data_IF_225495922624
#
_entry.id   IF_225495922624
#
_cell.length_a   1.000
_cell.length_b   1.000
_cell.length_c   1.000
_cell.angle_alpha   90.00
_cell.angle_beta   90.00
_cell.angle_gamma   90.00
#
_symmetry.space_group_name_H-M   'P 1'
#
loop_
_entity.id
_entity.type
_entity.pdbx_description
1 polymer ?
#
# COMPACT_ATOMS: atom_id res chain seq x y z
N UNK A 1 -11.91 2.00 12.46
CA UNK A 1 -10.58 2.27 12.77
C UNK A 1 -10.28 1.54 12.02
N UNK A 2 -8.77 1.68 11.45
CA UNK A 2 -7.92 0.64 10.80
C UNK A 2 -7.87 0.01 11.60
N UNK A 3 -7.03 -1.59 11.69
CA UNK A 3 -6.27 -2.40 12.82
C UNK A 3 -5.47 -3.36 11.50
N UNK A 4 -4.19 -3.44 11.89
CA UNK A 4 -3.32 -4.36 11.15
C UNK A 4 -2.67 -5.21 12.12
N UNK A 5 -2.53 -6.34 11.31
CA UNK A 5 -2.26 -8.01 11.68
C UNK A 5 -1.18 -7.79 11.75
N UNK A 6 -0.40 -7.51 10.54
CA UNK A 6 1.90 -7.90 10.85
C UNK A 6 1.90 -6.83 10.31
N UNK A 7 3.32 -6.38 11.08
CA UNK A 7 4.07 -5.25 10.76
C UNK A 7 5.93 -5.98 10.10
N UNK A 8 6.09 -5.53 9.13
CA UNK A 8 7.55 -6.26 8.76
C UNK A 8 8.03 -5.46 7.82
N UNK A 9 9.57 -5.55 7.73
CA UNK A 9 10.33 -4.53 6.96
C UNK A 9 10.11 -5.31 5.36
N UNK A 10 10.11 -4.96 4.35
CA UNK A 10 10.28 -5.27 3.30
C UNK A 10 10.81 -4.49 1.91
N UNK A 11 11.36 -5.38 0.72
CA UNK A 11 12.48 -4.66 -0.09
C UNK A 11 12.62 -4.61 -1.46
N UNK A 12 11.09 -5.48 -1.77
CA UNK A 12 10.59 -5.35 -3.06
C UNK A 12 9.01 -5.37 -3.43
N UNK A 13 8.33 -5.18 -2.42
CA UNK A 13 6.34 -4.77 -2.27
C UNK A 13 6.76 -3.38 -2.98
N UNK A 14 7.66 -2.14 -2.77
CA UNK A 14 7.68 -1.10 -3.29
C UNK A 14 9.16 -0.69 -3.91
N UNK A 15 9.20 -0.59 -5.15
CA UNK A 15 10.41 -0.09 -6.07
C UNK A 15 11.20 0.61 -5.29
N UNK A 16 12.43 0.55 -5.39
CA UNK A 16 13.45 1.33 -4.57
C UNK A 16 13.43 2.13 -3.17
N UNK A 17 12.43 1.27 -2.96
CA UNK A 17 12.64 1.60 -1.24
C UNK A 17 12.43 0.19 -0.34
N UNK A 18 13.13 0.88 0.86
CA UNK A 18 12.92 -0.32 2.37
C UNK A 18 11.75 0.60 2.73
N UNK A 19 11.07 -0.58 3.15
CA UNK A 19 9.54 -0.65 3.56
C UNK A 19 9.29 -0.98 4.41
N UNK A 20 8.20 -0.32 5.82
CA UNK A 20 7.82 -0.99 6.60
C UNK A 20 6.12 -1.20 6.40
N UNK A 21 5.59 -2.74 6.07
CA UNK A 21 4.69 -2.98 5.57
C UNK A 21 3.51 -3.32 6.49
N UNK A 22 2.61 -2.83 6.38
CA UNK A 22 1.81 -3.46 7.49
C UNK A 22 0.25 -3.81 6.66
N UNK A 23 0.08 -4.93 6.98
CA UNK A 23 -1.20 -5.62 6.89
C UNK A 23 -2.29 -5.33 7.30
N UNK A 24 -2.99 -4.68 6.79
CA UNK A 24 -4.92 -4.43 7.19
C UNK A 24 -5.69 -5.16 7.51
N UNK A 25 -6.29 -5.56 7.88
CA UNK A 25 -7.19 -6.21 7.97
C UNK A 25 -8.57 -5.96 7.75
N UNK A 26 -9.88 -6.76 7.74
CA UNK A 26 -11.16 -6.28 7.54
C UNK A 26 -11.00 -6.51 6.29
N UNK A 27 -10.60 -6.92 4.91
CA UNK A 27 -10.78 -6.84 4.14
C UNK A 27 -11.67 -7.54 2.90
N UNK A 28 -12.89 -6.85 2.30
CA UNK A 28 -13.82 -7.16 1.93
C UNK A 28 -13.78 -7.88 0.65
N UNK A 29 -12.86 -7.89 -0.11
CA UNK A 29 -13.09 -8.36 -1.50
C UNK A 29 -12.89 -9.70 -1.96
N UNK A 30 -12.30 -10.33 -0.22
CA UNK A 30 -12.40 -11.54 -0.43
C UNK A 30 -11.59 -12.75 -1.60
N UNK A 31 -10.53 -11.62 -2.49
CA UNK A 31 -9.91 -12.57 -3.55
C UNK A 31 -9.90 -14.22 -3.36
N UNK A 32 -10.43 -15.48 -4.63
CA UNK A 32 -10.01 -16.28 -4.72
C UNK A 32 -8.92 -16.58 -4.91
N UNK A 33 -8.68 -17.55 -4.02
CA UNK A 33 -7.01 -17.94 -3.76
C UNK A 33 -5.85 -16.83 -2.74
N UNK A 34 -6.19 -16.33 -2.28
CA UNK A 34 -5.84 -15.08 -1.47
C UNK A 34 -5.05 -15.52 -0.89
N UNK A 35 -3.41 -15.35 -0.62
CA UNK A 35 -2.50 -15.82 0.36
C UNK A 35 -2.77 -15.38 1.85
N UNK A 36 -3.47 -14.40 2.20
CA UNK A 36 -4.00 -13.99 3.32
C UNK A 36 -5.14 -14.05 3.88
N UNK A 37 -5.96 -15.09 3.92
CA UNK A 37 -7.17 -14.86 4.02
C UNK A 37 -7.92 -14.40 5.57
N UNK A 38 -6.93 -14.65 6.98
CA UNK A 38 -6.74 -13.88 8.21
C UNK A 38 -7.28 -12.59 7.70
N UNK A 39 -6.82 -11.73 6.94
CA UNK A 39 -7.25 -10.87 6.95
C UNK A 39 -8.83 -10.21 6.52
N UNK A 40 -8.85 -11.06 5.83
CA UNK A 40 -10.96 -11.26 5.74
C UNK A 40 -11.36 -10.88 7.10
N UNK A 41 -11.40 -11.19 7.59
CA UNK A 41 -11.72 -10.77 9.05
C UNK A 41 -11.38 -9.44 10.31
N UNK A 42 -12.04 -8.71 10.78
CA UNK A 42 -11.65 -7.67 11.64
C UNK A 42 -10.74 -8.11 12.72
N UNK A 43 -9.53 -8.34 12.70
CA UNK A 43 -8.34 -8.57 13.31
C UNK A 43 -7.29 -7.76 13.14
N UNK A 44 -6.41 -7.61 14.69
CA UNK A 44 -5.50 -7.16 15.08
C UNK A 44 -5.65 -6.16 16.06
N UNK A 45 -4.49 -5.31 15.78
CA UNK A 45 -4.56 -4.06 16.53
C UNK A 45 -4.97 -3.09 16.22
N UNK A 46 -5.47 -1.41 16.95
CA UNK A 46 -5.76 -0.61 16.34
C UNK A 46 -4.64 0.08 15.86
N UNK A 47 -4.57 0.25 14.40
CA UNK A 47 -3.42 1.57 13.89
C UNK A 47 -3.99 3.16 13.94
N UNK A 48 -3.27 3.59 15.12
CA UNK A 48 -2.98 5.28 15.03
C UNK A 48 -2.29 5.79 15.07
N UNK A 49 -2.22 6.77 15.00
CA UNK A 49 -0.48 7.49 14.60
C UNK A 49 0.12 7.59 15.66
N UNK A 50 -0.03 7.46 16.90
CA UNK A 50 0.96 6.90 18.16
C UNK A 50 1.58 5.50 17.73
N UNK A 51 0.48 4.83 17.02
CA UNK A 51 0.75 3.67 17.09
C UNK A 51 1.89 3.50 16.59
N UNK A 52 1.25 3.70 14.93
CA UNK A 52 2.47 3.82 13.68
C UNK A 52 3.69 4.46 14.25
N UNK A 53 3.76 5.86 15.06
CA UNK A 53 5.12 6.24 15.12
C UNK A 53 5.70 5.54 16.56
N UNK A 54 5.10 4.46 16.89
CA UNK A 54 6.32 3.53 18.06
C UNK A 54 6.75 1.98 17.27
N UNK A 55 6.15 2.06 16.01
CA UNK A 55 6.31 1.10 14.78
C UNK A 55 7.28 1.61 14.05
N UNK A 56 7.67 2.73 13.35
CA UNK A 56 8.61 3.66 13.17
C UNK A 56 9.67 3.32 13.97
N UNK A 57 9.44 4.05 15.26
CA UNK A 57 10.82 4.17 15.88
C UNK A 57 11.61 2.83 16.62
N UNK A 58 11.01 1.82 16.02
CA UNK A 58 11.68 0.02 15.85
C UNK A 58 12.28 -0.41 15.08
N UNK A 59 12.28 0.57 13.78
CA UNK A 59 12.98 0.27 12.31
C UNK A 59 13.49 1.53 11.69
N UNK A 60 15.16 1.34 12.29
CA UNK A 60 15.77 2.06 11.51
C UNK A 60 15.79 2.03 10.39
N UNK A 61 16.15 3.36 9.39
CA UNK A 61 16.27 3.07 7.66
C UNK A 61 15.43 2.76 7.20
N UNK A 62 14.19 2.41 7.32
CA UNK A 62 13.43 2.41 5.96
C UNK A 62 13.04 3.84 5.87
N UNK A 63 12.63 3.89 4.31
CA UNK A 63 12.36 4.90 3.72
C UNK A 63 11.03 5.01 3.41
N UNK A 64 10.10 3.89 3.44
CA UNK A 64 8.49 4.21 3.23
C UNK A 64 7.72 3.25 4.27
N UNK A 65 6.79 3.44 4.17
CA UNK A 65 5.55 2.90 4.96
C UNK A 65 4.41 2.84 3.95
N UNK A 66 4.64 1.18 4.03
CA UNK A 66 3.03 0.55 3.13
C UNK A 66 2.35 -0.02 3.42
N UNK A 67 1.14 0.92 3.61
CA UNK A 67 -0.42 -0.11 4.09
C UNK A 67 -0.83 -0.93 2.88
N UNK A 68 -0.73 -2.08 3.00
CA UNK A 68 -1.16 -3.14 2.61
C UNK A 68 -2.87 -3.24 3.15
N UNK A 69 -4.29 -2.45 2.32
CA UNK A 69 -4.67 -2.35 2.05
C UNK A 69 -5.66 -1.62 2.84
N UNK A 70 -7.04 -1.50 2.30
CA UNK A 70 -7.52 0.31 2.61
C UNK A 70 -8.38 -0.68 4.36
N UNK A 71 -8.82 -1.66 4.92
CA UNK A 71 -9.71 -2.05 5.77
C UNK A 71 -10.90 -1.59 6.14
N UNK A 72 -11.70 -2.41 4.52
CA UNK A 72 -13.09 -2.42 4.91
C UNK A 72 -13.23 -0.40 4.09
N UNK A 73 -12.70 -0.13 3.13
CA UNK A 73 -12.91 1.24 2.52
C UNK A 73 -12.88 2.59 3.25
N UNK A 74 -11.97 2.00 4.88
CA UNK A 74 -11.89 2.93 5.46
C UNK A 74 -10.45 4.29 5.32
N UNK A 75 -11.05 5.06 4.38
CA UNK A 75 -10.29 5.68 3.62
C UNK A 75 -9.81 7.28 4.28
N UNK A 76 -10.77 7.61 5.33
CA UNK A 76 -10.31 8.79 5.51
C UNK A 76 -9.32 8.77 6.53
N UNK A 77 -9.81 7.44 7.56
CA UNK A 77 -8.36 6.70 8.55
C UNK A 77 -6.85 6.76 7.70
N UNK A 78 -6.88 5.99 6.43
CA UNK A 78 -5.93 5.48 5.86
C UNK A 78 -5.35 6.48 5.38
N UNK A 79 -6.21 7.70 4.66
CA UNK A 79 -5.63 9.37 4.51
C UNK A 79 -4.71 10.50 5.87
N UNK A 80 -5.29 9.73 6.61
CA UNK A 80 -5.19 10.23 7.96
C UNK A 80 -3.57 10.39 8.24
N UNK A 81 -3.28 8.52 8.49
CA UNK A 81 -2.30 7.81 8.81
C UNK A 81 -1.27 8.32 7.62
N UNK A 82 -1.07 8.33 6.31
CA UNK A 82 0.03 8.42 5.44
C UNK A 82 0.65 10.08 5.29
N UNK A 83 -0.55 10.64 5.90
CA UNK A 83 -0.46 12.50 5.83
C UNK A 83 0.67 12.80 6.64
N UNK A 84 0.38 11.62 7.98
CA UNK A 84 1.19 11.53 9.79
C UNK A 84 2.65 11.16 8.79
N UNK A 85 2.49 9.90 8.31
CA UNK A 85 3.90 9.55 7.72
C UNK A 85 4.80 10.28 7.13
N UNK A 86 4.20 11.17 5.85
CA UNK A 86 4.97 11.95 5.38
C UNK A 86 5.11 13.59 5.79
N UNK A 87 4.53 14.17 7.04
CA UNK A 87 4.94 14.67 7.54
C UNK A 87 5.89 14.32 8.75
N UNK A 88 6.50 12.80 9.14
CA UNK A 88 7.71 12.72 9.87
C UNK A 88 9.00 12.25 8.45
N UNK A 89 8.61 12.78 6.95
CA UNK A 89 9.82 12.70 6.36
C UNK A 89 9.74 11.18 5.38
N UNK A 90 8.72 10.20 5.77
CA UNK A 90 9.06 8.95 5.05
C UNK A 90 7.96 8.55 3.95
N UNK A 91 7.94 8.50 2.64
CA UNK A 91 7.35 7.92 1.62
C UNK A 91 6.51 6.86 2.34
N UNK A 92 5.20 7.40 1.19
CA UNK A 92 4.43 6.56 1.85
C UNK A 92 3.60 5.18 0.56
N UNK A 93 3.23 4.36 0.62
CA UNK A 93 3.04 3.58 -0.54
C UNK A 93 1.47 2.96 0.42
N UNK A 94 0.59 2.80 -0.39
CA UNK A 94 -0.99 1.92 -0.21
C UNK A 94 -1.39 0.59 -1.20
N UNK A 95 -1.16 -0.36 -0.98
CA UNK A 95 -1.85 -1.59 -1.75
C UNK A 95 -3.27 -2.03 -1.38
N UNK A 96 -3.74 -1.63 -2.65
CA UNK A 96 -5.52 -2.05 -2.67
C UNK A 96 -5.51 -2.88 -3.78
N UNK A 97 -6.75 -3.43 -3.24
CA UNK A 97 -7.31 -4.89 -4.19
C UNK A 97 -8.93 -4.37 -5.40
N UNK A 98 -8.72 -2.95 -5.14
CA UNK A 98 -10.07 -2.21 -6.03
C UNK A 98 -9.37 -1.95 -7.72
N UNK A 99 -9.93 -1.94 -8.22
CA UNK A 99 -9.34 -2.17 -10.07
C UNK A 99 -9.31 -0.84 -10.38
N UNK A 100 -9.86 0.33 -10.05
CA UNK A 100 -9.17 1.45 -9.76
C UNK A 100 -9.08 2.55 -8.68
N UNK A 101 -8.37 3.66 -9.00
CA UNK A 101 -8.20 4.23 -7.59
C UNK A 101 -9.47 4.64 -7.38
N UNK A 102 -9.47 5.03 -5.80
CA UNK A 102 -10.89 5.25 -5.38
C UNK A 102 -10.83 6.85 -5.14
N UNK A 103 -12.26 7.16 -5.33
CA UNK A 103 -12.45 8.53 -5.20
C UNK A 103 -11.85 9.05 -4.04
N UNK A 104 -12.18 8.49 -3.03
CA UNK A 104 -11.71 8.54 -1.25
C UNK A 104 -10.74 8.69 -0.94
N UNK A 105 -10.05 8.20 -1.98
CA UNK A 105 -8.34 8.10 -1.24
C UNK A 105 -7.83 9.36 -1.69
N UNK A 106 -6.96 10.03 -0.78
CA UNK A 106 -6.17 11.11 -1.17
C UNK A 106 -4.99 11.22 -2.28
N UNK A 107 -4.72 11.13 -3.04
CA UNK A 107 -3.88 10.51 -3.76
C UNK A 107 -2.56 11.52 -3.57
N UNK A 108 -2.78 12.65 -2.86
CA UNK A 108 -1.84 13.83 -2.79
C UNK A 108 -1.06 13.27 -1.08
N UNK A 109 -1.81 12.27 -0.17
CA UNK A 109 -0.88 12.08 0.47
C UNK A 109 -0.22 10.40 0.37
N UNK A 110 -0.14 10.04 -0.55
CA UNK A 110 0.83 9.01 -1.39
C UNK A 110 1.69 8.97 -2.25
N UNK A 111 3.07 8.25 -2.25
CA UNK A 111 3.75 8.50 -3.62
C UNK A 111 3.62 7.20 -4.24
N UNK A 112 3.10 6.42 -3.85
CA UNK A 112 3.12 4.68 -4.49
C UNK A 112 1.67 4.27 -4.07
N UNK A 113 0.97 4.05 -5.61
CA UNK A 113 -0.63 3.19 -5.18
C UNK A 113 -0.24 2.31 -6.09
N UNK A 114 -0.77 0.64 -5.58
CA UNK A 114 -1.28 -0.54 -6.25
C UNK A 114 -2.54 -0.42 -6.45
N UNK A 115 -3.06 -0.96 -6.88
CA UNK A 115 -4.73 -1.25 -7.81
C UNK A 115 -4.38 -2.64 -8.49
N UNK A 116 -5.70 -3.37 -8.62
CA UNK A 116 -5.89 -4.47 -9.21
C UNK A 116 -5.93 -5.77 -7.74
N UNK A 117 -7.64 -6.38 -8.47
CA UNK A 117 -7.51 -7.55 -7.39
C UNK A 117 -6.43 -9.04 -7.62
N UNK A 118 -6.85 -9.65 -6.59
CA UNK A 118 -6.00 -10.98 -7.05
C UNK A 118 -6.54 -11.80 -7.94
N UNK A 119 -6.05 -12.06 -9.39
CA UNK A 119 -6.30 -13.10 -10.47
C UNK A 119 -4.94 -13.98 -10.53
N UNK A 120 -5.54 -15.66 -9.78
CA UNK A 120 -4.60 -16.54 -10.34
C UNK A 120 -4.17 -16.84 -11.93
N UNK A 121 -4.66 -16.55 -12.46
CA UNK A 121 -5.11 -16.47 -14.13
C UNK A 121 -3.84 -15.81 -14.57
N UNK A 122 -3.34 -14.37 -13.89
CA UNK A 122 -3.31 -13.10 -14.53
C UNK A 122 -1.71 -13.02 -13.62
N UNK A 123 -1.78 -13.67 -12.60
CA UNK A 123 -0.22 -13.22 -11.46
C UNK A 123 -0.49 -12.02 -10.61
N UNK A 124 0.89 -11.79 -10.23
CA UNK A 124 0.58 -10.71 -9.18
C UNK A 124 1.68 -9.62 -10.05
N UNK A 125 2.08 -8.38 -9.40
CA UNK A 125 2.88 -7.47 -10.07
C UNK A 125 4.06 -8.34 -11.13
N UNK A 126 4.75 -8.92 -10.44
CA UNK A 126 5.70 -9.51 -11.08
C UNK A 126 5.57 -10.54 -12.35
N UNK A 127 4.23 -10.88 -12.37
CA UNK A 127 4.12 -11.34 -13.74
C UNK A 127 3.60 -10.42 -14.63
N UNK A 128 4.22 -10.50 -16.14
CA UNK A 128 3.86 -9.73 -17.14
C UNK A 128 2.68 -9.33 -18.04
N UNK A 129 1.62 -10.52 -17.26
CA UNK A 129 -0.10 -10.67 -17.69
C UNK A 129 -0.66 -10.55 -16.65
N UNK A 130 0.17 -9.69 -15.49
CA UNK A 130 -1.09 -9.19 -14.45
C UNK A 130 -2.00 -7.97 -15.01
N UNK A 131 -2.85 -8.20 -14.12
CA UNK A 131 -4.32 -7.19 -14.19
C UNK A 131 -3.96 -5.85 -12.56
N UNK A 132 -2.88 -6.09 -11.84
CA UNK A 132 -2.52 -5.14 -11.32
C UNK A 132 -1.53 -4.00 -11.92
N UNK A 133 -1.15 -3.11 -10.97
CA UNK A 133 -0.54 -1.72 -11.55
C UNK A 133 -0.21 -1.20 -10.68
N UNK A 134 1.03 -0.60 -10.42
CA UNK A 134 1.65 0.03 -9.49
C UNK A 134 1.70 1.48 -10.08
N UNK A 135 1.63 2.66 -9.62
CA UNK A 135 1.58 4.03 -9.52
C UNK A 135 2.60 4.23 -9.24
N UNK A 136 3.46 5.65 -9.66
CA UNK A 136 3.96 6.17 -8.37
C UNK A 136 3.62 7.94 -8.98
N UNK A 137 3.14 8.77 -8.15
CA UNK A 137 2.58 9.91 -7.85
C UNK A 137 3.58 10.72 -7.54
N UNK A 138 3.77 11.90 -8.80
CA UNK A 138 4.89 12.89 -8.20
C UNK A 138 4.66 14.32 -8.44
N UNK A 139 4.74 15.31 -7.17
CA UNK A 139 4.00 16.47 -7.47
C UNK A 139 4.85 17.43 -8.45
N UNK A 140 3.35 17.81 -9.30
CA UNK A 140 3.76 18.78 -9.92
C UNK A 140 4.16 19.98 -10.46
N UNK A 141 3.18 20.47 -9.03
CA UNK A 141 3.10 22.29 -8.39
C UNK A 141 1.73 22.55 -8.92
N UNK A 142 1.34 23.49 -7.97
CA UNK A 142 0.01 24.42 -8.09
C UNK A 142 -1.07 23.13 -7.58
N UNK A 143 -0.76 21.57 -6.73
CA UNK A 143 -1.54 21.02 -6.58
C UNK A 143 -2.05 20.10 -7.28
N UNK A 144 -1.35 19.88 -8.87
CA UNK A 144 -0.97 18.69 -9.59
C UNK A 144 -0.18 17.62 -9.44
N UNK A 145 -0.43 16.75 -10.06
CA UNK A 145 0.42 15.39 -10.06
C UNK A 145 0.76 14.83 -11.06
N UNK A 146 2.03 14.35 -11.29
CA UNK A 146 2.17 13.11 -12.98
C UNK A 146 2.13 11.56 -11.91
N UNK A 147 1.11 11.14 -12.45
CA UNK A 147 0.91 9.48 -12.49
C UNK A 147 1.49 8.60 -13.42
N UNK A 148 2.70 8.32 -13.06
CA UNK A 148 3.68 7.32 -13.56
C UNK A 148 3.66 6.12 -13.41
N UNK A 149 2.64 4.87 -14.74
CA UNK A 149 2.49 3.54 -14.47
C UNK A 149 4.03 3.16 -14.43
N UNK A 150 4.51 1.83 -13.44
CA UNK A 150 5.79 1.64 -13.33
C UNK A 150 5.75 0.20 -12.50
N UNK A 151 4.43 -0.72 -13.41
CA UNK A 151 4.47 -1.66 -12.97
C UNK A 151 5.58 -3.02 -13.39
N UNK A 152 6.26 -2.34 -14.49
CA UNK A 152 7.69 -2.85 -15.40
C UNK A 152 8.83 -2.94 -14.41
N UNK A 153 8.79 -2.40 -13.20
CA UNK A 153 9.99 -2.31 -12.25
C UNK A 153 10.10 -3.63 -11.62
N UNK A 154 8.77 -4.44 -11.46
CA UNK A 154 8.62 -5.91 -10.43
C UNK A 154 9.27 -6.88 -11.88
N UNK A 155 9.31 -6.79 -13.66
CA UNK A 155 9.89 -7.68 -14.21
C UNK A 155 10.88 -7.93 -14.11
N UNK A 156 11.14 -9.13 -14.36
CA UNK A 156 13.07 -9.32 -14.50
C UNK A 156 13.26 -8.84 -15.97
N UNK A 157 14.31 -8.00 -15.99
CA UNK A 157 15.27 -7.32 -17.36
C UNK A 157 15.68 -8.47 -18.32
N UNK A 158 15.63 -9.92 -17.69
CA UNK A 158 16.55 -10.91 -18.55
C UNK A 158 15.52 -11.66 -18.52
N UNK A 159 14.38 -11.84 -18.86
CA UNK A 159 12.80 -12.36 -19.74
C UNK A 159 12.34 -11.81 -20.48
#
# INVERSE_FOLDING_TARGET
>A
MLKYLYCKEVFSEVPDEISLALSISNCQLKCEGCNQPELWKNVGKTLSCDVLDELISKHHGITCVCFMGSGNNEYDSLNELAAHVRKRGYKTAVYLGEDTIPTALDINVFNYIKIGHWDASKGGLSSRTTNQKMYLIEPYGNGLHYIHLITYKFWNKDE
#
